data_IF_099108503107
#
_entry.id   IF_099108503107
#
_cell.length_a   1.000
_cell.length_b   1.000
_cell.length_c   1.000
_cell.angle_alpha   90.00
_cell.angle_beta   90.00
_cell.angle_gamma   90.00
#
_symmetry.space_group_name_H-M   'P 1'
#
loop_
_entity.id
_entity.type
_entity.pdbx_description
1 polymer ?
#
# COMPACT_ATOMS: atom_id res chain seq x y z
N UNK A 1 -24.90 5.61 -4.44
CA UNK A 1 -24.00 6.50 -3.11
C UNK A 1 -22.69 5.90 -2.78
N UNK A 2 -21.86 6.22 -2.28
CA UNK A 2 -20.87 6.30 -2.16
C UNK A 2 -20.35 5.81 -0.77
N UNK A 3 -19.50 4.72 -0.44
CA UNK A 3 -19.00 3.80 0.31
C UNK A 3 -18.20 4.82 1.35
N UNK A 4 -17.90 4.86 2.29
CA UNK A 4 -17.13 5.56 3.69
C UNK A 4 -16.01 4.61 4.01
N UNK A 5 -16.39 3.07 3.66
CA UNK A 5 -14.95 2.32 3.18
C UNK A 5 -14.60 1.37 2.27
N UNK A 6 -13.56 1.77 1.71
CA UNK A 6 -12.98 0.69 0.55
C UNK A 6 -13.63 -1.08 1.08
N UNK A 7 -14.25 -1.57 0.20
CA UNK A 7 -14.78 -2.91 0.28
C UNK A 7 -13.72 -4.23 0.50
N UNK A 8 -12.44 -3.48 -0.05
CA UNK A 8 -11.25 -4.59 -0.10
C UNK A 8 -10.69 -4.17 0.76
N UNK A 9 -10.35 -3.21 0.82
CA UNK A 9 -8.88 -3.03 2.72
C UNK A 9 -9.77 -2.94 3.85
N UNK A 10 -10.98 -2.53 3.57
CA UNK A 10 -11.57 -2.20 4.85
C UNK A 10 -11.35 -0.62 5.49
N UNK A 11 -10.49 0.01 5.05
CA UNK A 11 -9.91 1.39 5.40
C UNK A 11 -10.90 2.27 5.12
N UNK A 12 -10.90 3.74 5.59
CA UNK A 12 -11.42 4.76 5.11
C UNK A 12 -11.31 5.56 4.00
N UNK A 13 -12.16 5.61 2.84
CA UNK A 13 -11.95 6.35 1.46
C UNK A 13 -12.75 7.31 1.02
N UNK A 14 -12.85 7.65 -0.05
CA UNK A 14 -13.25 9.03 -0.72
C UNK A 14 -13.66 10.07 0.40
N UNK A 15 -14.80 10.84 0.86
CA UNK A 15 -14.87 11.84 0.98
C UNK A 15 -14.53 11.85 2.75
N UNK A 16 -14.33 10.58 3.50
CA UNK A 16 -14.90 10.21 4.65
C UNK A 16 -12.78 10.44 4.79
N UNK A 17 -12.18 9.95 3.84
CA UNK A 17 -10.36 10.12 4.11
C UNK A 17 -9.66 11.31 3.55
N UNK A 18 -10.27 12.32 2.77
CA UNK A 18 -10.52 13.57 2.28
C UNK A 18 -10.59 14.84 3.62
N UNK A 19 -11.95 14.50 4.14
CA UNK A 19 -12.60 15.16 5.21
C UNK A 19 -11.20 14.89 6.42
N UNK A 20 -10.95 14.02 6.51
CA UNK A 20 -9.87 13.76 7.81
C UNK A 20 -8.50 14.31 7.47
N UNK A 21 -7.85 13.80 6.39
CA UNK A 21 -6.83 14.41 6.06
C UNK A 21 -6.57 16.00 5.71
N UNK A 22 -7.89 16.79 5.52
CA UNK A 22 -8.14 18.31 5.39
C UNK A 22 -8.03 18.73 6.98
N UNK A 23 -9.18 18.02 7.90
CA UNK A 23 -9.21 18.26 9.20
C UNK A 23 -7.33 18.43 10.01
N UNK A 24 -7.00 17.56 9.73
CA UNK A 24 -5.39 17.76 10.48
C UNK A 24 -4.75 18.66 9.56
N UNK A 25 -4.79 19.14 8.28
CA UNK A 25 -4.33 20.20 8.05
C UNK A 25 -4.53 20.92 8.62
N UNK A 26 -6.05 21.84 8.51
CA UNK A 26 -5.98 22.90 9.60
C UNK A 26 -5.89 23.25 10.74
N UNK A 27 -5.67 21.85 11.92
CA UNK A 27 -5.45 21.89 12.78
C UNK A 27 -3.56 22.54 13.69
N UNK A 28 -2.71 22.78 12.31
CA UNK A 28 -1.92 23.53 13.32
C UNK A 28 -0.71 22.52 13.63
N UNK A 29 -1.13 21.22 13.36
CA UNK A 29 -0.36 20.60 14.00
C UNK A 29 1.05 20.19 12.77
N UNK A 30 2.17 19.48 12.93
CA UNK A 30 3.50 19.11 12.00
C UNK A 30 2.63 17.85 11.68
N UNK A 31 2.49 17.05 10.91
CA UNK A 31 2.19 15.76 10.56
C UNK A 31 3.16 15.45 9.13
N UNK A 32 3.26 14.59 8.65
CA UNK A 32 4.00 13.53 7.54
C UNK A 32 2.53 12.77 6.95
N UNK A 33 2.61 13.10 5.52
CA UNK A 33 1.43 12.73 4.99
C UNK A 33 2.55 11.45 4.18
N UNK A 34 2.20 9.78 3.53
CA UNK A 34 3.07 9.08 3.26
C UNK A 34 1.93 7.87 2.23
N UNK A 35 2.02 8.24 0.76
CA UNK A 35 1.25 7.53 0.11
C UNK A 35 1.77 6.27 -0.03
N UNK A 36 1.21 5.19 -0.64
CA UNK A 36 2.02 4.10 -0.91
C UNK A 36 0.97 3.48 -2.14
N UNK A 37 1.86 2.99 -3.08
CA UNK A 37 1.22 2.17 -4.15
C UNK A 37 1.96 1.02 -4.03
N UNK A 38 1.30 -0.17 -4.96
CA UNK A 38 1.92 -1.41 -5.36
C UNK A 38 2.54 -1.59 -6.72
N UNK A 39 4.15 -1.56 -6.54
CA UNK A 39 4.67 -2.14 -8.14
C UNK A 39 4.35 -3.05 -7.93
N UNK A 40 3.82 -3.62 -9.66
CA UNK A 40 3.50 -4.92 -10.34
C UNK A 40 2.69 -5.97 -9.92
N UNK A 41 1.81 -4.68 -9.16
CA UNK A 41 -0.21 -5.41 -9.18
C UNK A 41 -0.81 -5.56 -10.53
N UNK A 42 -0.61 -4.69 -10.94
CA UNK A 42 -1.12 -5.00 -12.83
C UNK A 42 -0.99 -6.51 -13.12
N UNK A 43 0.61 -6.75 -13.71
CA UNK A 43 0.83 -7.85 -13.92
C UNK A 43 0.44 -9.21 -13.28
N UNK A 44 0.22 -9.13 -11.47
CA UNK A 44 -0.02 -9.51 -10.54
C UNK A 44 -2.03 -10.25 -11.20
N UNK A 45 -2.23 -8.86 -11.09
CA UNK A 45 -3.86 -9.43 -11.21
C UNK A 45 -3.94 -9.90 -12.83
N UNK A 46 -3.28 -9.50 -13.58
CA UNK A 46 -3.57 -10.38 -15.10
C UNK A 46 -3.26 -11.38 -14.87
N UNK A 47 -2.37 -12.32 -14.18
CA UNK A 47 -1.83 -13.63 -13.99
C UNK A 47 -2.64 -14.61 -13.03
N UNK A 48 -2.61 -14.09 -11.98
CA UNK A 48 -3.44 -14.84 -10.81
C UNK A 48 -4.82 -14.35 -10.26
N UNK A 49 -5.28 -13.26 -11.09
CA UNK A 49 -7.01 -13.03 -11.24
C UNK A 49 -7.31 -11.88 -9.90
N UNK A 50 -8.53 -11.85 -9.78
CA UNK A 50 -8.76 -10.19 -9.10
C UNK A 50 -9.10 -10.87 -7.72
N UNK A 51 -9.69 -11.97 -7.68
CA UNK A 51 -9.28 -12.63 -5.70
C UNK A 51 -8.36 -12.43 -5.04
N UNK A 52 -7.24 -13.47 -6.23
CA UNK A 52 -6.01 -12.76 -5.59
C UNK A 52 -5.30 -11.46 -5.22
N UNK A 53 -5.77 -10.97 -5.79
CA UNK A 53 -5.40 -9.26 -6.00
C UNK A 53 -6.02 -8.39 -5.07
N UNK A 54 -7.39 -9.15 -4.97
CA UNK A 54 -7.97 -8.29 -3.49
C UNK A 54 -7.50 -8.99 -2.21
N UNK A 55 -7.31 -10.07 -2.10
CA UNK A 55 -6.25 -10.22 -1.40
C UNK A 55 -5.26 -9.79 -0.89
N UNK A 56 -4.40 -9.40 -1.69
CA UNK A 56 -3.31 -8.53 -1.67
C UNK A 56 -3.29 -7.29 -1.02
N UNK A 57 -4.51 -6.91 -1.35
CA UNK A 57 -4.49 -5.24 -0.78
C UNK A 57 -5.65 -5.49 0.30
N UNK A 58 -5.82 -6.26 0.68
CA UNK A 58 -6.31 -6.79 2.33
C UNK A 58 -4.87 -6.99 2.93
N UNK A 59 -4.18 -7.50 2.16
CA UNK A 59 -2.49 -7.76 2.91
C UNK A 59 -1.79 -6.01 3.16
N UNK A 60 -1.46 -5.96 1.98
CA UNK A 60 -1.57 -4.44 2.12
C UNK A 60 -2.15 -3.36 3.42
N UNK A 61 -3.42 -3.16 3.83
CA UNK A 61 -4.16 -2.43 4.66
C UNK A 61 -4.01 -3.02 6.15
N UNK A 62 -3.42 -4.64 5.94
CA UNK A 62 -3.01 -4.97 7.41
C UNK A 62 -1.72 -4.75 7.82
N UNK A 63 -0.45 -4.19 6.27
CA UNK A 63 0.75 -4.37 7.03
C UNK A 63 0.81 -2.78 7.38
N UNK A 64 0.20 -2.09 6.94
CA UNK A 64 0.07 -0.63 7.27
C UNK A 64 -0.55 -0.44 8.65
N UNK A 65 -1.73 -1.12 8.62
CA UNK A 65 -2.53 -0.77 10.40
C UNK A 65 -1.26 -1.33 11.32
N UNK A 66 -0.81 -2.51 11.01
CA UNK A 66 0.19 -2.96 12.37
C UNK A 66 1.63 -2.05 12.45
N UNK A 67 2.10 -1.32 11.07
CA UNK A 67 3.03 -0.34 11.69
C UNK A 67 2.47 1.05 12.05
N UNK A 68 1.24 1.41 11.79
CA UNK A 68 0.99 3.25 12.55
C UNK A 68 0.33 1.88 13.67
N UNK A 69 0.42 1.18 14.47
CA UNK A 69 -0.10 0.41 15.35
C UNK A 69 1.17 0.39 16.36
N UNK A 70 2.42 -0.32 16.03
CA UNK A 70 3.50 -0.05 16.66
C UNK A 70 4.33 1.02 16.63
N UNK A 71 4.06 1.65 15.66
CA UNK A 71 5.50 2.91 15.32
C UNK A 71 4.48 4.42 15.89
N UNK A 72 2.95 4.72 15.36
CA UNK A 72 2.54 5.61 15.45
C UNK A 72 2.04 6.35 16.84
N UNK A 73 1.08 6.94 16.52
CA UNK A 73 0.45 8.18 17.66
C UNK A 73 -1.40 7.21 17.57
N UNK A 74 -1.62 7.53 18.93
CA UNK A 74 -3.75 7.55 18.67
C UNK A 74 -4.24 8.27 17.55
N UNK A 75 -3.73 9.38 17.16
CA UNK A 75 -4.18 10.40 16.28
C UNK A 75 -3.59 10.13 15.05
N UNK A 76 -2.84 9.46 14.98
CA UNK A 76 -2.35 8.77 13.39
C UNK A 76 -3.81 8.24 12.43
N UNK A 77 -3.76 8.71 10.93
CA UNK A 77 -4.83 8.47 10.25
C UNK A 77 -4.36 7.23 9.24
N UNK A 78 -5.30 6.48 8.77
CA UNK A 78 -4.45 5.47 8.06
C UNK A 78 -6.16 5.26 6.75
N UNK A 79 -5.79 5.40 5.58
CA UNK A 79 -6.84 5.28 4.49
C UNK A 79 -6.66 5.10 2.87
N UNK A 80 -7.62 4.57 1.98
CA UNK A 80 -6.92 4.17 1.03
C UNK A 80 -8.02 4.72 0.16
N UNK A 81 -6.92 5.88 -0.66
CA UNK A 81 -8.04 6.73 -1.69
C UNK A 81 -7.00 6.67 -2.98
N UNK A 82 -7.80 6.75 -4.08
CA UNK A 82 -7.59 6.70 -5.63
C UNK A 82 -6.48 5.94 -5.64
N UNK A 83 -6.93 4.37 -5.29
CA UNK A 83 -5.88 3.25 -5.58
C UNK A 83 -4.64 3.26 -4.53
N UNK A 84 -4.44 3.77 -3.64
CA UNK A 84 -3.27 4.11 -3.06
C UNK A 84 -3.92 4.26 -1.48
N UNK A 85 -2.71 3.51 -0.33
CA UNK A 85 -2.91 3.39 0.70
C UNK A 85 -1.98 4.85 1.11
N UNK A 86 -2.88 5.46 2.35
CA UNK A 86 -2.79 6.66 3.24
C UNK A 86 -2.24 6.26 4.32
N UNK A 87 -0.88 7.25 4.96
CA UNK A 87 -0.83 7.39 6.42
C UNK A 87 -0.27 9.03 6.51
N UNK A 88 -1.21 9.63 7.50
CA UNK A 88 -1.37 10.37 8.15
C UNK A 88 -0.57 10.37 9.64
N UNK A 89 0.49 11.21 10.16
CA UNK A 89 1.03 10.72 10.96
C UNK A 89 1.79 11.69 11.58
N UNK A 90 1.63 11.75 13.05
CA UNK A 90 1.97 13.04 14.12
C UNK A 90 3.90 12.40 14.81
N UNK A 91 3.98 11.16 14.54
CA UNK A 91 5.10 11.19 15.08
C UNK A 91 6.63 11.60 14.28
N UNK A 92 7.28 12.03 14.75
CA UNK A 92 8.36 13.48 15.01
C UNK A 92 9.06 12.58 13.58
N UNK A 93 9.90 11.49 13.97
CA UNK A 93 10.37 10.64 12.41
C UNK A 93 9.73 9.63 12.27
N UNK A 94 9.20 9.37 11.07
CA UNK A 94 8.18 7.88 10.77
C UNK A 94 9.24 7.12 9.56
N UNK A 95 10.71 7.18 9.76
CA UNK A 95 11.25 6.07 9.57
C UNK A 95 11.13 4.62 10.05
N UNK A 96 11.10 4.58 10.99
CA UNK A 96 10.75 3.22 11.38
C UNK A 96 9.44 2.63 10.69
N UNK A 97 8.66 3.24 11.12
CA UNK A 97 6.82 2.71 10.46
C UNK A 97 6.93 2.39 8.90
N UNK A 98 7.91 3.54 7.67
CA UNK A 98 7.99 3.54 6.35
C UNK A 98 8.98 2.01 6.26
N UNK A 99 9.99 2.12 6.91
CA UNK A 99 10.74 0.89 6.92
C UNK A 99 9.69 -1.11 7.12
N UNK A 100 9.13 -0.94 8.43
CA UNK A 100 8.23 -1.81 8.92
C UNK A 100 7.03 -1.81 7.94
N UNK A 101 6.58 -0.74 7.15
CA UNK A 101 5.33 -0.98 6.19
C UNK A 101 6.17 -1.80 4.53
N UNK A 102 7.08 -0.82 4.43
CA UNK A 102 7.83 -1.72 3.31
C UNK A 102 7.99 -2.89 3.68
N UNK A 103 9.14 -3.26 4.26
CA UNK A 103 9.31 -4.51 4.52
C UNK A 103 8.56 -5.89 4.82
N UNK A 104 7.38 -5.37 6.02
CA UNK A 104 6.74 -6.12 5.81
C UNK A 104 5.52 -6.95 4.32
N UNK A 105 5.33 -5.91 3.64
CA UNK A 105 5.10 -6.03 2.31
C UNK A 105 5.69 -7.22 1.52
N UNK A 106 7.01 -6.21 1.70
CA UNK A 106 7.71 -7.00 0.56
C UNK A 106 7.52 -8.71 0.31
N UNK A 107 8.29 -8.85 1.68
CA UNK A 107 8.64 -9.65 1.97
C UNK A 107 7.77 -10.69 2.27
N UNK A 108 6.07 -10.58 2.45
CA UNK A 108 5.18 -10.72 2.61
C UNK A 108 4.55 -11.31 1.37
N UNK A 109 4.34 -10.12 0.43
CA UNK A 109 3.61 -10.20 -0.72
C UNK A 109 4.63 -11.73 -1.83
N UNK A 110 5.35 -12.06 -1.56
CA UNK A 110 6.13 -13.07 -2.21
C UNK A 110 5.17 -14.36 -1.91
N UNK A 111 4.41 -14.65 -0.81
CA UNK A 111 4.02 -15.77 -0.74
C UNK A 111 2.75 -15.61 -1.76
N UNK A 112 2.31 -14.58 -2.28
CA UNK A 112 1.07 -14.99 -3.21
C UNK A 112 1.37 -15.17 -4.42
N UNK A 113 2.69 -15.39 -5.07
CA UNK A 113 3.33 -16.16 -6.29
C UNK A 113 3.62 -17.46 -5.58
N UNK A 114 3.47 -18.12 -7.46
CA UNK A 114 4.18 -19.61 -7.65
C UNK A 114 5.53 -19.68 -6.99
N UNK A 115 6.00 -20.64 -6.62
CA UNK A 115 7.55 -21.06 -6.57
C UNK A 115 8.02 -20.30 -7.35
N UNK A 116 7.79 -20.93 -9.05
CA UNK A 116 8.23 -20.38 -9.89
C UNK A 116 8.80 -18.85 -10.45
N UNK A 117 7.77 -18.25 -9.80
CA UNK A 117 7.36 -16.64 -10.28
C UNK A 117 8.63 -15.95 -9.12
N UNK A 118 8.92 -16.82 -8.11
CA UNK A 118 9.42 -16.13 -6.79
C UNK A 118 10.91 -17.00 -7.11
N UNK A 119 11.05 -17.72 -8.14
CA UNK A 119 12.90 -18.14 -8.04
C UNK A 119 13.16 -17.41 -9.33
N UNK A 120 12.47 -16.83 -9.98
CA UNK A 120 12.46 -15.61 -11.21
C UNK A 120 12.74 -14.55 -10.49
N UNK A 121 12.27 -13.94 -9.88
CA UNK A 121 11.90 -12.60 -9.27
C UNK A 121 10.95 -12.04 -9.94
N UNK A 122 9.86 -12.26 -10.67
CA UNK A 122 8.98 -12.10 -11.26
C UNK A 122 8.04 -12.63 -12.06
N UNK A 123 7.35 -12.13 -13.11
CA UNK A 123 6.30 -12.82 -13.66
C UNK A 123 7.06 -12.61 -15.32
N UNK A 124 7.62 -13.75 -16.13
CA UNK A 124 7.84 -13.74 -17.20
C UNK A 124 6.65 -13.84 -18.44
N UNK A 125 7.01 -12.52 -18.88
CA UNK A 125 5.65 -11.81 -19.95
C UNK A 125 6.05 -12.47 -21.41
N UNK A 126 5.32 -12.43 -22.02
CA UNK A 126 5.14 -13.03 -23.36
C UNK A 126 6.56 -13.90 -23.82
N UNK A 127 6.60 -14.69 -22.68
CA UNK A 127 7.51 -15.88 -23.01
C UNK A 127 8.02 -16.43 -24.77
N UNK A 128 8.89 -16.27 -24.91
CA UNK A 128 9.59 -16.50 -26.59
C UNK A 128 9.21 -16.32 -27.30
N UNK A 129 8.42 -14.85 -27.20
CA UNK A 129 8.60 -13.63 -28.13
C UNK A 129 9.72 -12.20 -28.10
N UNK A 130 9.77 -11.53 -28.90
CA UNK A 130 10.63 -10.53 -29.34
C UNK A 130 10.46 -9.61 -28.31
N UNK A 131 8.73 -9.72 -27.55
CA UNK A 131 8.70 -9.00 -26.53
C UNK A 131 8.52 -9.49 -25.15
N UNK A 132 9.10 -10.26 -24.94
CA UNK A 132 9.70 -11.25 -23.62
C UNK A 132 10.36 -10.49 -22.67
N UNK A 133 9.82 -10.26 -21.42
CA UNK A 133 10.48 -9.38 -20.52
C UNK A 133 9.81 -10.13 -19.11
N UNK A 134 10.61 -9.72 -17.95
CA UNK A 134 10.26 -10.15 -16.52
C UNK A 134 9.28 -8.57 -15.90
N UNK A 135 8.34 -8.96 -15.41
CA UNK A 135 7.67 -8.07 -14.06
C UNK A 135 7.91 -8.44 -12.83
N UNK A 136 8.74 -7.50 -12.52
CA UNK A 136 9.12 -8.07 -10.89
C UNK A 136 8.15 -8.25 -10.28
N UNK A 137 8.21 -9.02 -8.98
CA UNK A 137 7.48 -9.25 -7.66
C UNK A 137 6.76 -7.68 -7.52
N UNK A 138 5.79 -7.66 -6.96
CA UNK A 138 5.30 -6.90 -6.02
C UNK A 138 6.03 -6.23 -5.07
N UNK A 139 6.26 -5.04 -5.13
CA UNK A 139 6.69 -4.05 -3.88
C UNK A 139 6.09 -2.82 -4.09
N UNK A 140 6.04 -2.31 -2.61
CA UNK A 140 4.96 -1.06 -1.97
C UNK A 140 6.50 0.10 -2.31
N UNK A 141 5.91 1.06 -2.98
CA UNK A 141 6.17 2.54 -3.49
C UNK A 141 5.72 3.48 -2.58
N UNK A 142 6.86 4.19 -1.70
CA UNK A 142 6.27 5.00 -0.91
C UNK A 142 6.21 6.37 -1.51
N UNK A 143 5.83 7.67 -1.74
CA UNK A 143 5.40 8.81 -1.84
C UNK A 143 4.91 9.35 -0.82
N UNK A 144 6.52 9.82 -0.29
CA UNK A 144 6.09 11.03 0.94
C UNK A 144 6.41 12.00 0.25
N UNK A 145 5.25 12.86 1.46
CA UNK A 145 4.87 14.78 0.95
C UNK A 145 5.65 15.20 2.41
N UNK A 146 5.75 16.16 1.93
CA UNK A 146 6.83 17.41 3.14
C UNK A 146 5.90 17.48 4.02
N UNK A 147 6.33 17.77 5.02
CA UNK A 147 5.10 18.13 6.45
C UNK A 147 4.55 19.88 6.01
N UNK A 148 3.56 19.76 6.70
CA UNK A 148 2.36 21.17 5.91
C UNK A 148 2.25 21.65 7.23
#
# INVERSE_FOLDING_TARGET
RESLYDSKTGLPTGPMAEEEIARMKVEDEAFTEMRFSISGFGAFNDKYGFMNADTVLEFGAKCIYEAVTEHGTPEDFVGYLDGKFVIVTKVDDPDEMLAHTVGQFNEGARAFYTFIDVDNNGILVNEGTANEHLEPLMQLEVHQQADV
#
